data_IF_401174425237
#
_entry.id   IF_401174425237
#
_cell.length_a   1.000
_cell.length_b   1.000
_cell.length_c   1.000
_cell.angle_alpha   90.00
_cell.angle_beta   90.00
_cell.angle_gamma   90.00
#
_symmetry.space_group_name_H-M   'P 1'
#
loop_
_entity.id
_entity.type
_entity.pdbx_description
1 polymer ?
#
# COMPACT_ATOMS: atom_id res chain seq x y z
N UNK A 1 12.16 -2.26 -33.95
CA UNK A 1 11.11 -2.66 -34.14
C UNK A 1 10.95 -3.98 -34.75
N UNK A 2 11.82 -4.95 -34.83
CA UNK A 2 11.69 -6.08 -35.35
C UNK A 2 10.95 -7.13 -33.91
N UNK A 3 11.03 -6.96 -32.84
CA UNK A 3 10.88 -7.20 -31.40
C UNK A 3 8.99 -7.14 -31.23
N UNK A 4 8.58 -5.66 -31.47
CA UNK A 4 6.88 -5.21 -31.65
C UNK A 4 6.08 -5.80 -32.65
N UNK A 5 7.36 -5.78 -33.74
CA UNK A 5 6.44 -6.51 -34.99
C UNK A 5 5.94 -8.17 -34.62
N UNK A 6 7.35 -8.54 -33.79
CA UNK A 6 6.94 -10.35 -34.06
C UNK A 6 5.88 -10.82 -33.01
N UNK A 7 5.90 -9.71 -31.94
CA UNK A 7 4.59 -9.79 -30.63
C UNK A 7 3.50 -9.35 -31.41
N UNK A 8 3.25 -8.36 -32.75
CA UNK A 8 1.63 -8.22 -33.29
C UNK A 8 1.59 -9.29 -33.91
N UNK A 9 2.34 -10.33 -34.12
CA UNK A 9 2.26 -11.41 -35.45
C UNK A 9 1.99 -12.33 -34.31
N UNK A 10 2.39 -12.77 -33.11
CA UNK A 10 1.94 -13.49 -32.24
C UNK A 10 1.09 -13.55 -31.30
N UNK A 11 0.15 -12.30 -31.16
CA UNK A 11 -1.00 -12.22 -30.37
C UNK A 11 -2.43 -11.39 -30.58
N UNK A 12 -1.93 -11.24 -32.15
CA UNK A 12 -2.62 -10.27 -33.28
C UNK A 12 -3.41 -8.88 -32.33
N UNK A 13 -4.85 -8.75 -32.52
CA UNK A 13 -5.13 -7.43 -31.90
C UNK A 13 -5.14 -7.31 -30.17
N UNK A 14 -5.12 -8.13 -29.58
CA UNK A 14 -4.89 -7.82 -28.58
C UNK A 14 -3.46 -7.87 -27.47
N UNK A 15 -2.82 -7.82 -28.38
CA UNK A 15 -1.10 -7.24 -28.32
C UNK A 15 -0.92 -6.11 -27.30
N UNK A 16 -1.81 -4.99 -28.29
CA UNK A 16 -2.14 -4.03 -27.62
C UNK A 16 -1.97 -3.53 -26.37
N UNK A 17 -3.34 -4.20 -25.77
CA UNK A 17 -4.24 -3.76 -24.57
C UNK A 17 -3.03 -4.62 -23.65
N UNK A 18 -2.66 -5.88 -23.51
CA UNK A 18 -1.51 -6.34 -22.65
C UNK A 18 -0.42 -5.94 -22.41
N UNK A 19 0.41 -5.25 -23.82
CA UNK A 19 1.17 -5.06 -23.66
C UNK A 19 1.26 -3.56 -22.90
N UNK A 20 0.33 -2.66 -23.31
CA UNK A 20 0.00 -1.49 -21.94
C UNK A 20 -0.23 -1.73 -20.56
N UNK A 21 -0.85 -2.52 -20.54
CA UNK A 21 -1.24 -3.40 -18.66
C UNK A 21 0.21 -3.83 -18.45
N UNK A 22 1.13 -4.56 -18.91
CA UNK A 22 2.11 -5.14 -18.92
C UNK A 22 3.01 -4.02 -18.24
N UNK A 23 3.25 -3.05 -19.41
CA UNK A 23 4.55 -1.40 -19.07
C UNK A 23 3.61 -0.68 -18.09
N UNK A 24 2.01 -0.56 -17.65
CA UNK A 24 1.88 -0.19 -16.61
C UNK A 24 1.85 -0.85 -15.18
N UNK A 25 1.76 -2.10 -14.65
CA UNK A 25 2.34 -2.88 -13.90
C UNK A 25 3.52 -2.92 -13.23
N UNK A 26 4.50 -2.89 -14.44
CA UNK A 26 5.79 -3.06 -14.32
C UNK A 26 6.29 -1.16 -13.96
N UNK A 27 5.89 0.04 -14.10
CA UNK A 27 6.04 1.04 -14.22
C UNK A 27 5.47 1.70 -12.78
N UNK A 28 3.91 1.19 -12.38
CA UNK A 28 3.47 1.03 -10.94
C UNK A 28 4.34 0.53 -10.22
N UNK A 29 4.32 -0.60 -9.97
CA UNK A 29 5.17 -1.53 -9.17
C UNK A 29 6.85 -0.78 -8.88
N UNK A 30 7.27 -0.33 -9.50
CA UNK A 30 8.55 -0.29 -9.23
C UNK A 30 8.31 1.49 -8.70
N UNK A 31 7.73 2.25 -8.68
CA UNK A 31 7.09 3.80 -8.78
C UNK A 31 6.86 3.44 -7.26
N UNK A 32 6.07 2.46 -6.80
CA UNK A 32 5.27 2.50 -5.39
C UNK A 32 6.54 1.79 -4.31
N UNK A 33 6.98 0.50 -5.17
CA UNK A 33 8.41 0.18 -4.35
C UNK A 33 9.24 1.14 -3.90
N UNK A 34 9.29 2.12 -4.80
CA UNK A 34 10.89 2.95 -4.37
C UNK A 34 9.81 4.20 -3.41
N UNK A 35 8.44 4.08 -3.69
CA UNK A 35 8.26 5.19 -2.71
C UNK A 35 8.30 4.85 -1.62
N UNK A 36 7.49 3.24 -1.01
CA UNK A 36 7.31 2.70 0.17
C UNK A 36 8.72 2.76 0.67
N UNK A 37 9.80 1.93 0.02
CA UNK A 37 10.90 2.25 0.54
C UNK A 37 11.95 3.13 0.74
N UNK A 38 11.27 4.52 0.47
CA UNK A 38 11.64 5.79 0.79
C UNK A 38 11.62 6.59 2.16
N UNK A 39 9.66 5.61 2.15
CA UNK A 39 9.19 6.24 3.46
C UNK A 39 9.63 4.91 4.26
N UNK A 40 9.97 4.11 4.48
CA UNK A 40 10.67 3.33 5.73
C UNK A 40 11.82 3.73 6.23
N UNK A 41 12.84 4.77 5.52
CA UNK A 41 13.76 5.61 5.94
C UNK A 41 13.57 5.85 7.29
N UNK A 42 14.78 5.03 8.52
CA UNK A 42 15.28 5.60 9.70
C UNK A 42 14.96 6.40 10.09
N UNK A 43 13.04 6.66 10.73
CA UNK A 43 13.29 8.09 11.76
C UNK A 43 12.71 7.60 13.65
N UNK A 44 12.83 6.58 13.55
CA UNK A 44 11.76 5.69 14.59
C UNK A 44 13.03 5.82 15.97
N UNK A 45 13.99 5.62 16.10
CA UNK A 45 15.09 5.65 16.93
C UNK A 45 15.65 7.00 17.17
N UNK A 46 15.75 7.90 15.98
CA UNK A 46 16.59 9.25 16.04
C UNK A 46 15.15 10.46 16.76
N UNK A 47 14.05 9.83 16.32
CA UNK A 47 13.15 11.54 16.76
C UNK A 47 12.88 10.93 18.17
N UNK A 48 12.56 9.84 18.88
CA UNK A 48 12.00 9.38 20.37
C UNK A 48 13.38 9.98 21.03
N UNK A 49 14.39 9.45 20.60
CA UNK A 49 15.57 9.64 21.48
C UNK A 49 15.93 11.90 21.50
N UNK A 50 15.69 12.28 20.37
CA UNK A 50 15.40 14.03 20.41
C UNK A 50 13.90 14.45 21.37
N UNK A 51 13.10 13.97 20.69
CA UNK A 51 12.33 14.27 21.66
C UNK A 51 12.54 13.83 23.62
N UNK A 52 12.75 13.10 23.91
CA UNK A 52 13.78 12.51 25.21
C UNK A 52 14.54 13.38 25.98
N UNK A 53 15.34 13.98 24.76
CA UNK A 53 16.55 14.95 25.26
C UNK A 53 16.06 16.27 25.09
N UNK A 54 14.91 16.85 25.01
CA UNK A 54 14.25 18.25 24.54
C UNK A 54 13.68 18.49 26.16
N UNK A 55 13.90 19.86 27.02
CA UNK A 55 12.96 20.57 27.57
C UNK A 55 11.59 21.07 27.40
N UNK A 56 10.48 20.01 27.88
CA UNK A 56 9.27 20.47 27.24
C UNK A 56 8.92 22.00 27.08
N UNK A 57 9.35 22.61 28.09
CA UNK A 57 9.30 24.19 28.78
C UNK A 57 9.90 24.99 27.69
N UNK A 58 11.07 24.68 26.67
CA UNK A 58 11.71 25.90 26.00
C UNK A 58 11.02 25.62 24.42
N UNK A 59 10.09 27.04 24.24
CA UNK A 59 9.06 27.01 22.94
C UNK A 59 10.17 27.30 21.89
N UNK A 60 11.71 28.06 21.89
CA UNK A 60 12.75 28.32 20.96
C UNK A 60 13.03 26.96 20.62
N UNK A 61 13.68 25.68 21.96
CA UNK A 61 14.17 24.73 20.83
C UNK A 61 13.22 23.85 20.55
N UNK A 62 11.65 23.95 21.03
CA UNK A 62 11.13 23.35 19.98
C UNK A 62 10.68 23.68 18.68
N UNK A 63 9.94 25.26 18.47
CA UNK A 63 10.41 25.76 16.83
C UNK A 63 11.63 25.25 16.26
N UNK A 64 13.04 25.27 16.77
CA UNK A 64 14.00 24.68 15.98
C UNK A 64 13.76 23.46 15.58
N UNK A 65 13.89 22.98 16.63
CA UNK A 65 13.37 21.18 16.36
C UNK A 65 12.38 20.65 15.47
N UNK A 66 11.04 21.49 15.24
CA UNK A 66 10.22 21.75 14.14
C UNK A 66 10.81 22.12 12.79
N UNK A 67 11.40 23.26 13.03
CA UNK A 67 12.27 23.56 11.70
C UNK A 67 12.99 22.48 11.16
N UNK A 68 13.94 21.57 11.52
CA UNK A 68 14.88 20.62 11.59
C UNK A 68 14.07 19.59 10.84
N UNK A 69 13.07 19.12 11.48
CA UNK A 69 12.27 17.99 11.07
C UNK A 69 11.29 18.27 10.02
N UNK A 70 10.76 19.00 9.46
CA UNK A 70 10.48 19.53 8.44
C UNK A 70 11.58 19.58 7.32
N UNK A 71 12.40 19.52 7.36
CA UNK A 71 13.18 19.06 5.58
C UNK A 71 13.58 17.98 5.90
N UNK A 72 13.73 17.55 6.60
CA UNK A 72 14.08 15.78 6.78
C UNK A 72 12.87 15.08 5.93
N UNK A 73 13.41 14.09 5.10
CA UNK A 73 12.49 12.98 4.34
C UNK A 73 11.73 11.93 5.34
N UNK A 74 12.07 11.84 5.96
CA UNK A 74 10.78 10.30 6.65
C UNK A 74 9.67 11.05 7.24
N UNK A 75 8.60 10.20 6.41
CA UNK A 75 7.35 10.80 6.72
C UNK A 75 6.97 11.29 8.13
N UNK A 76 7.56 10.60 9.47
CA UNK A 76 7.55 10.48 10.77
C UNK A 76 7.70 11.90 11.06
N UNK A 77 8.97 12.54 10.93
CA UNK A 77 9.66 13.76 11.25
C UNK A 77 8.84 14.70 10.94
N UNK A 78 8.34 14.53 9.30
CA UNK A 78 6.96 15.51 9.01
C UNK A 78 5.48 15.83 9.93
N UNK A 79 5.23 14.52 10.53
CA UNK A 79 4.30 14.40 11.24
C UNK A 79 4.22 15.41 12.57
N UNK A 80 5.33 14.74 12.87
CA UNK A 80 5.81 15.28 14.14
C UNK A 80 5.87 16.85 14.23
N UNK A 81 6.55 17.65 13.33
CA UNK A 81 6.78 18.61 13.14
C UNK A 81 5.37 19.18 13.02
N UNK A 82 4.35 19.01 12.48
CA UNK A 82 3.56 19.24 12.26
C UNK A 82 2.49 19.62 13.42
N UNK A 83 2.92 18.85 14.40
CA UNK A 83 2.34 18.51 16.11
C UNK A 83 2.97 19.47 16.45
N UNK A 84 4.21 19.56 16.72
CA UNK A 84 4.80 20.82 17.25
C UNK A 84 4.42 22.23 16.91
N UNK A 85 4.58 22.41 16.01
CA UNK A 85 3.56 23.58 15.30
C UNK A 85 2.57 23.96 15.81
N UNK A 86 1.51 23.36 15.87
CA UNK A 86 0.52 23.26 16.08
C UNK A 86 0.07 22.68 17.99
N UNK A 87 1.25 23.38 18.74
CA UNK A 87 0.98 23.05 20.17
C UNK A 87 0.25 23.56 21.15
N UNK A 88 0.24 24.97 20.69
CA UNK A 88 -0.43 26.07 20.87
C UNK A 88 -2.19 25.73 21.20
N UNK A 89 -2.76 24.67 20.37
CA UNK A 89 -4.31 24.20 20.25
C UNK A 89 -4.64 23.90 20.66
N UNK A 90 -6.05 23.43 21.21
CA UNK A 90 -6.25 22.54 22.42
C UNK A 90 -5.77 20.99 21.50
N UNK A 91 -6.35 20.01 22.63
CA UNK A 91 -5.90 18.59 22.47
C UNK A 91 -6.95 17.90 21.36
N UNK A 92 -8.23 18.05 21.33
CA UNK A 92 -9.50 17.83 20.62
C UNK A 92 -8.45 18.22 19.08
N UNK A 93 -8.38 19.50 19.08
CA UNK A 93 -8.45 20.42 17.58
C UNK A 93 -6.69 19.82 17.11
N UNK A 94 -5.62 19.57 17.69
CA UNK A 94 -4.59 18.66 17.37
C UNK A 94 -4.73 17.00 17.38
N UNK A 95 -5.40 16.44 17.94
CA UNK A 95 -6.25 15.15 17.56
C UNK A 95 -6.50 15.47 16.04
N UNK A 96 -7.45 15.98 15.57
CA UNK A 96 -8.24 16.46 14.22
C UNK A 96 -7.60 16.45 13.57
N UNK A 97 -6.64 17.55 13.95
CA UNK A 97 -5.46 18.03 12.37
C UNK A 97 -4.52 16.93 12.27
N UNK A 98 -4.32 15.95 13.31
CA UNK A 98 -3.46 15.04 12.90
C UNK A 98 -3.99 13.91 12.16
N UNK A 99 -5.13 13.49 12.58
CA UNK A 99 -6.21 12.66 11.52
C UNK A 99 -6.25 12.50 10.87
N UNK A 100 -6.91 13.92 10.53
CA UNK A 100 -6.88 14.17 8.29
C UNK A 100 -5.58 14.52 7.81
N UNK A 101 -4.63 14.73 8.55
CA UNK A 101 -2.89 14.79 8.08
C UNK A 101 -2.77 13.00 7.47
N UNK A 102 -2.46 12.54 8.81
CA UNK A 102 -2.82 10.84 8.41
C UNK A 102 -3.59 10.20 7.06
N UNK A 103 -5.23 10.63 7.18
CA UNK A 103 -5.90 10.06 6.18
C UNK A 103 -5.32 10.50 5.07
N UNK A 104 -5.06 11.82 4.99
CA UNK A 104 -4.60 12.43 3.82
C UNK A 104 -3.38 11.09 2.93
N UNK A 105 -2.35 10.96 3.94
CA UNK A 105 -1.17 10.29 3.83
C UNK A 105 -1.46 8.67 3.47
N UNK A 106 -2.34 7.92 4.31
CA UNK A 106 -2.77 6.56 4.05
C UNK A 106 -3.52 6.87 2.57
N UNK A 107 -4.28 7.76 2.44
CA UNK A 107 -5.05 7.89 0.70
C UNK A 107 -4.25 7.89 -0.48
N UNK A 108 -2.78 8.99 -0.06
CA UNK A 108 -1.90 8.99 -1.34
C UNK A 108 -1.41 7.48 -1.52
N UNK A 109 -0.81 7.14 -0.16
CA UNK A 109 0.00 5.85 -0.79
C UNK A 109 -1.00 4.75 -0.78
N UNK A 110 -2.53 4.52 -0.57
CA UNK A 110 -3.23 3.42 -1.51
C UNK A 110 -3.87 3.80 -2.97
N UNK A 111 -3.73 5.08 -3.22
CA UNK A 111 -4.15 5.43 -4.57
C UNK A 111 -3.61 4.49 -5.41
N UNK A 112 -2.40 4.43 -6.34
CA UNK A 112 -1.66 3.92 -6.82
C UNK A 112 -1.78 2.17 -6.93
N UNK A 113 -1.65 1.88 -5.55
CA UNK A 113 -1.99 0.35 -5.31
C UNK A 113 -3.16 0.00 -5.54
N UNK A 114 -4.68 0.61 -5.65
CA UNK A 114 -5.77 0.59 -6.20
C UNK A 114 -5.54 0.19 -7.87
N UNK A 115 -5.12 1.25 -8.06
CA UNK A 115 -5.02 0.64 -9.94
C UNK A 115 -4.05 -0.36 -10.21
N UNK A 116 -2.85 -0.64 -9.55
CA UNK A 116 -2.28 -1.91 -9.87
C UNK A 116 -3.38 -3.26 -9.50
N UNK A 117 -3.79 -3.25 -8.14
CA UNK A 117 -5.01 -4.04 -8.27
C UNK A 117 -6.42 -4.17 -9.10
N UNK A 118 -6.79 -3.59 -9.80
CA UNK A 118 -7.61 -3.19 -10.75
C UNK A 118 -6.73 -4.03 -12.38
N UNK A 119 -5.41 -3.06 -12.59
CA UNK A 119 -5.21 -4.01 -13.52
C UNK A 119 -4.96 -5.62 -13.08
N UNK A 120 -4.75 -6.33 -11.96
CA UNK A 120 -4.58 -7.61 -11.95
C UNK A 120 -5.68 -8.34 -11.89
N UNK A 121 -6.54 -7.75 -11.72
CA UNK A 121 -7.85 -8.39 -12.21
C UNK A 121 -8.10 -8.31 -13.53
N UNK A 122 -7.96 -6.89 -14.26
CA UNK A 122 -8.81 -7.24 -15.62
C UNK A 122 -7.82 -7.87 -16.19
N UNK A 123 -6.28 -7.71 -16.11
CA UNK A 123 -5.32 -8.43 -17.42
C UNK A 123 -5.69 -9.98 -17.89
N UNK A 124 -6.28 -11.14 -16.66
CA UNK A 124 -6.72 -12.39 -16.95
C UNK A 124 -7.85 -12.13 -17.91
N UNK A 125 -8.60 -11.20 -17.67
CA UNK A 125 -10.01 -10.60 -18.26
C UNK A 125 -9.77 -10.78 -19.93
N UNK A 126 -9.16 -9.59 -20.44
CA UNK A 126 -8.31 -9.76 -20.93
C UNK A 126 -7.90 -10.78 -22.15
N UNK A 127 -6.52 -11.64 -21.03
CA UNK A 127 -6.38 -12.90 -21.58
C UNK A 127 -7.51 -13.52 -22.17
N UNK A 128 -8.60 -14.11 -21.25
CA UNK A 128 -9.48 -14.50 -21.74
C UNK A 128 -10.42 -13.75 -22.89
N UNK A 129 -10.72 -13.09 -23.27
CA UNK A 129 -11.07 -12.28 -24.30
C UNK A 129 -10.21 -12.38 -25.89
N UNK A 130 -8.73 -12.18 -25.71
CA UNK A 130 -7.77 -12.57 -26.36
C UNK A 130 -7.97 -14.23 -26.81
N UNK A 131 -8.38 -15.82 -26.04
CA UNK A 131 -9.16 -16.71 -26.58
C UNK A 131 -10.02 -16.75 -27.55
N UNK A 132 -10.62 -16.46 -26.91
CA UNK A 132 -12.48 -16.19 -27.67
C UNK A 132 -12.30 -15.44 -29.04
N UNK A 133 -11.64 -14.18 -29.37
CA UNK A 133 -11.15 -13.61 -30.35
C UNK A 133 -10.41 -14.33 -31.36
N UNK A 134 -9.18 -15.21 -31.02
CA UNK A 134 -8.83 -16.38 -31.38
C UNK A 134 -9.31 -17.36 -32.13
N UNK A 135 -10.15 -18.17 -31.47
CA UNK A 135 -11.00 -19.19 -31.67
C UNK A 135 -11.54 -18.82 -32.92
N UNK A 136 -12.70 -17.39 -32.61
CA UNK A 136 -13.76 -16.87 -33.98
C UNK A 136 -12.51 -16.61 -34.85
N UNK A 137 -11.29 -16.02 -34.83
CA UNK A 137 -10.58 -16.02 -36.03
C UNK A 137 -9.85 -16.34 -36.88
N UNK A 138 -9.64 -18.13 -36.18
CA UNK A 138 -9.51 -19.50 -36.37
C UNK A 138 -10.52 -20.25 -36.95
N UNK A 139 -11.81 -19.84 -36.87
CA UNK A 139 -12.84 -20.73 -37.22
C UNK A 139 -13.39 -19.79 -38.38
N UNK A 140 -13.34 -18.43 -38.83
CA UNK A 140 -13.42 -17.77 -39.84
C UNK A 140 -12.68 -18.40 -41.10
N UNK A 141 -11.25 -18.25 -40.80
CA UNK A 141 -10.32 -19.05 -41.81
C UNK A 141 -10.95 -20.12 -42.56
N UNK A 142 -11.26 -21.40 -41.18
CA UNK A 142 -11.65 -22.71 -41.71
C UNK A 142 -12.69 -22.45 -42.51
N UNK A 143 -13.88 -21.66 -42.59
CA UNK A 143 -14.91 -20.96 -43.73
C UNK A 143 -14.48 -20.75 -44.39
N UNK A 144 -13.52 -19.88 -44.41
CA UNK A 144 -13.06 -19.55 -45.75
C UNK A 144 -12.10 -20.05 -46.71
N UNK A 145 -11.55 -21.39 -46.43
CA UNK A 145 -10.89 -21.81 -46.72
C UNK A 145 -11.65 -22.92 -47.81
N UNK A 146 -11.46 -23.35 -49.26
CA UNK A 146 -12.00 -24.31 -50.04
C UNK A 146 -11.22 -25.48 -50.11
N UNK A 147 -10.38 -25.82 -49.49
CA UNK A 147 -9.96 -27.03 -49.07
C UNK A 147 -9.87 -27.77 -47.96
N UNK A 148 -9.69 -28.97 -47.76
CA UNK A 148 -9.37 -29.87 -46.44
C UNK A 148 -9.10 -29.18 -45.34
N UNK A 149 -9.48 -28.91 -44.04
CA UNK A 149 -9.16 -28.24 -43.07
C UNK A 149 -7.83 -28.94 -42.11
N UNK A 150 -6.69 -28.75 -42.58
CA UNK A 150 -5.49 -29.54 -41.68
C UNK A 150 -5.13 -29.47 -39.94
N UNK A 151 -5.07 -30.59 -39.31
CA UNK A 151 -4.43 -30.50 -38.11
C UNK A 151 -4.13 -28.86 -37.64
N UNK A 152 -3.15 -28.52 -38.55
CA UNK A 152 -2.29 -27.67 -38.45
C UNK A 152 -2.60 -26.45 -38.44
N UNK A 153 -3.54 -26.35 -39.16
CA UNK A 153 -4.33 -25.01 -39.33
C UNK A 153 -5.03 -25.10 -37.94
N UNK A 154 -5.39 -25.77 -37.08
CA UNK A 154 -6.34 -25.54 -35.95
C UNK A 154 -5.66 -25.92 -34.64
N UNK A 155 -4.41 -26.48 -34.67
CA UNK A 155 -3.09 -25.67 -33.75
C UNK A 155 -2.45 -24.69 -33.80
N UNK A 156 -2.25 -24.04 -34.68
CA UNK A 156 -1.68 -22.72 -34.99
C UNK A 156 -2.93 -21.30 -34.30
N UNK A 157 -4.21 -21.26 -34.34
CA UNK A 157 -5.01 -20.79 -34.07
C UNK A 157 -5.85 -21.27 -32.28
N UNK A 158 -5.73 -22.25 -32.02
CA UNK A 158 -5.41 -22.40 -30.64
C UNK A 158 -4.27 -22.66 -30.16
N UNK A 159 -3.41 -22.51 -30.35
CA UNK A 159 -1.48 -22.11 -30.01
C UNK A 159 -2.16 -20.62 -29.87
N UNK A 160 -2.18 -19.93 -30.40
CA UNK A 160 -2.42 -18.41 -30.07
C UNK A 160 -3.31 -17.57 -29.21
N UNK A 161 -4.37 -18.59 -29.16
CA UNK A 161 -5.95 -18.44 -27.64
C UNK A 161 -4.99 -18.81 -26.53
N UNK A 162 -4.18 -19.84 -26.14
CA UNK A 162 -3.36 -20.51 -25.15
C UNK A 162 -2.68 -19.23 -24.55
N UNK A 163 -2.09 -18.94 -25.79
CA UNK A 163 -0.40 -17.67 -25.38
C UNK A 163 -1.27 -16.19 -25.17
N UNK A 164 -2.42 -16.04 -25.13
CA UNK A 164 -2.76 -14.78 -24.97
C UNK A 164 -3.14 -15.00 -23.65
N UNK A 165 -4.07 -16.05 -22.82
CA UNK A 165 -4.38 -16.43 -21.58
C UNK A 165 -3.41 -16.64 -20.50
N UNK A 166 -2.61 -17.32 -21.36
CA UNK A 166 -0.80 -17.26 -20.43
C UNK A 166 -0.34 -15.88 -20.13
N UNK A 167 -0.28 -15.34 -21.02
CA UNK A 167 0.40 -13.68 -21.25
C UNK A 167 -0.45 -12.49 -20.10
N UNK A 168 -1.51 -13.24 -19.98
CA UNK A 168 -2.76 -12.51 -18.94
C UNK A 168 -2.22 -12.58 -17.76
N UNK A 169 -2.38 -13.86 -17.39
CA UNK A 169 -2.05 -14.35 -16.06
C UNK A 169 -0.76 -14.06 -15.60
N UNK A 170 0.57 -14.06 -16.36
CA UNK A 170 2.02 -13.45 -15.87
C UNK A 170 1.57 -12.64 -15.79
N UNK A 171 1.03 -11.29 -15.89
CA UNK A 171 1.07 -9.92 -15.59
C UNK A 171 0.26 -10.14 -14.88
N UNK A 172 -0.96 -10.76 -14.83
CA UNK A 172 -2.10 -10.21 -13.18
C UNK A 172 -1.11 -11.00 -11.36
N UNK A 173 -0.11 -12.38 -11.79
CA UNK A 173 0.15 -12.51 -10.85
C UNK A 173 1.11 -11.17 -9.84
N UNK A 174 2.15 -10.64 -10.31
CA UNK A 174 2.87 -9.65 -9.88
C UNK A 174 1.85 -8.26 -9.42
N UNK A 175 1.30 -7.97 -10.59
CA UNK A 175 0.40 -7.30 -9.86
C UNK A 175 -0.80 -7.45 -8.55
N UNK A 176 -1.16 -8.56 -8.65
CA UNK A 176 -1.79 -8.62 -7.86
C UNK A 176 -1.10 -8.85 -6.31
N UNK A 177 -0.15 -9.76 -6.70
CA UNK A 177 0.38 -9.86 -5.32
C UNK A 177 1.42 -8.50 -5.02
N UNK A 178 2.06 -7.92 -5.81
CA UNK A 178 2.68 -6.62 -5.75
C UNK A 178 1.18 -5.27 -5.09
N UNK A 179 0.46 -5.83 -4.82
CA UNK A 179 -0.54 -4.81 -4.41
C UNK A 179 -0.94 -5.10 -3.34
N UNK A 180 -0.81 -6.54 -3.07
CA UNK A 180 -1.17 -6.67 -1.71
C UNK A 180 -0.01 -6.60 -0.60
N UNK A 181 1.08 -6.92 -0.95
CA UNK A 181 2.38 -6.76 -0.30
C UNK A 181 2.83 -5.58 0.09
N UNK A 182 2.61 -4.39 -1.07
CA UNK A 182 2.97 -3.36 -0.99
C UNK A 182 1.64 -2.33 0.36
N UNK A 183 0.20 -2.70 0.06
CA UNK A 183 -0.64 -2.71 0.82
C UNK A 183 0.03 -2.57 2.24
N UNK A 184 0.06 -4.00 2.48
CA UNK A 184 0.21 -4.75 4.09
C UNK A 184 1.76 -3.44 4.44
N UNK A 185 2.78 -3.64 3.52
CA UNK A 185 3.69 -2.61 4.33
C UNK A 185 3.01 -1.21 4.45
N UNK A 186 2.51 -0.50 3.56
CA UNK A 186 1.94 0.92 3.72
C UNK A 186 0.93 0.98 4.81
N UNK A 187 0.56 0.24 5.12
CA UNK A 187 -0.52 0.40 6.81
C UNK A 187 0.52 -0.49 7.94
N UNK A 188 1.38 -0.91 7.76
CA UNK A 188 2.42 -1.36 8.80
C UNK A 188 2.89 0.22 9.40
N UNK A 189 3.64 1.13 8.17
CA UNK A 189 3.76 2.67 8.39
C UNK A 189 2.92 2.89 8.83
N UNK A 190 1.75 3.54 8.36
CA UNK A 190 0.47 4.18 8.61
C UNK A 190 0.46 3.51 10.19
N UNK A 191 0.06 2.62 10.73
CA UNK A 191 0.33 2.19 12.25
C UNK A 191 1.15 3.05 13.16
N UNK A 192 2.25 2.92 12.35
CA UNK A 192 3.45 3.05 13.11
C UNK A 192 3.84 4.38 13.46
N UNK A 193 3.12 5.30 12.15
CA UNK A 193 3.38 6.77 12.12
C UNK A 193 2.40 7.26 13.06
N UNK A 194 0.79 6.18 13.40
CA UNK A 194 -0.35 6.91 14.08
C UNK A 194 0.17 6.98 15.92
N UNK A 195 0.67 5.68 15.79
CA UNK A 195 1.21 5.56 17.31
C UNK A 195 2.19 6.34 17.52
N UNK A 196 3.27 6.47 17.09
CA UNK A 196 4.05 7.93 16.97
C UNK A 196 3.92 9.56 17.67
N UNK A 197 2.87 9.69 16.74
CA UNK A 197 2.25 11.00 17.07
C UNK A 197 0.95 10.92 17.90
N UNK A 198 0.77 10.13 18.07
CA UNK A 198 -0.28 9.47 19.24
C UNK A 198 0.56 9.71 20.74
N UNK A 199 1.80 9.24 20.82
CA UNK A 199 3.12 9.24 21.87
C UNK A 199 3.60 10.73 21.91
N UNK A 200 3.50 11.48 20.74
CA UNK A 200 3.96 12.92 21.04
C UNK A 200 3.10 13.48 21.65
N UNK A 201 1.46 13.60 21.12
CA UNK A 201 0.80 14.60 21.61
C UNK A 201 0.40 14.26 22.77
N UNK A 202 1.06 12.65 23.67
CA UNK A 202 0.31 12.81 25.09
C UNK A 202 1.59 13.09 25.83
N UNK A 203 3.05 13.63 25.15
CA UNK A 203 4.18 14.07 25.68
C UNK A 203 4.07 15.39 25.69
N UNK A 204 3.21 15.80 24.80
CA UNK A 204 3.11 17.47 24.30
C UNK A 204 1.81 17.73 25.89
N UNK A 205 0.92 16.72 25.91
CA UNK A 205 -0.15 17.18 27.35
C UNK A 205 0.64 16.56 28.78
N UNK A 206 1.76 16.39 28.89
CA UNK A 206 2.91 16.33 30.20
C UNK A 206 2.75 14.50 30.35
N UNK A 207 1.96 13.36 29.87
CA UNK A 207 2.07 12.55 30.20
C UNK A 207 2.97 11.24 29.49
N UNK A 208 3.77 11.24 30.35
CA UNK A 208 5.12 10.40 29.66
C UNK A 208 4.58 8.94 29.99
N UNK A 209 4.28 7.85 29.00
CA UNK A 209 4.16 6.81 28.95
C UNK A 209 5.58 6.03 28.75
N UNK A 210 5.99 5.91 29.65
CA UNK A 210 7.23 4.43 29.28
C UNK A 210 6.52 3.30 28.98
N UNK A 211 6.47 2.93 27.36
CA UNK A 211 6.19 1.86 26.98
C UNK A 211 7.70 1.17 26.86
N UNK A 212 8.36 1.10 27.96
CA UNK A 212 9.13 -0.28 28.15
C UNK A 212 9.58 -0.52 29.05
N UNK A 213 8.51 -1.54 29.94
CA UNK A 213 9.54 -2.36 31.32
C UNK A 213 8.38 -1.66 32.11
N UNK A 214 7.28 -1.36 32.37
CA UNK A 214 6.71 -1.62 33.72
C UNK A 214 6.09 -2.95 33.85
N UNK A 215 6.16 -4.18 34.40
CA UNK A 215 5.61 -5.31 34.61
C UNK A 215 4.32 -4.61 35.31
N UNK A 216 3.25 -4.94 34.25
CA UNK A 216 1.72 -5.00 35.09
C UNK A 216 1.98 -5.49 36.48
N UNK A 217 1.75 -4.40 37.25
CA UNK A 217 1.21 -5.13 38.50
C UNK A 217 0.23 -5.73 39.00
N UNK A 218 -0.51 -6.59 39.35
CA UNK A 218 -1.65 -7.07 38.95
C UNK A 218 -2.15 -6.01 40.14
N UNK A 219 -3.84 -5.57 40.04
CA UNK A 219 -4.11 -4.76 41.02
C UNK A 219 -4.42 -5.66 42.22
N UNK A 220 -3.93 -5.07 42.96
CA UNK A 220 -4.13 -5.22 44.84
C UNK A 220 -5.49 -5.11 45.34
N UNK A 221 -5.96 -4.62 44.52
CA UNK A 221 -7.23 -3.95 44.86
C UNK A 221 -8.27 -4.69 44.43
N UNK A 222 -8.74 -5.85 44.24
CA UNK A 222 -9.77 -6.91 44.23
C UNK A 222 -9.82 -7.61 45.48
N UNK A 223 -9.52 -6.66 46.70
CA UNK A 223 -9.92 -7.20 48.04
C UNK A 223 -11.43 -6.75 48.19
N UNK A 224 -11.61 -8.74 48.51
CA UNK A 224 -13.13 -8.56 48.62
C UNK A 224 -14.03 -7.43 49.50
N UNK A 225 -14.99 -7.42 48.30
CA UNK A 225 -16.22 -6.99 49.17
C UNK A 225 -17.42 -7.76 49.52
N UNK A 226 -17.28 -8.18 50.97
CA UNK A 226 -17.94 -8.71 51.79
C UNK A 226 -19.47 -8.37 51.65
N UNK A 227 -19.93 -7.36 50.73
CA UNK A 227 -21.40 -7.22 51.12
C UNK A 227 -22.38 -8.03 49.69
N UNK A 228 -21.70 -9.15 49.22
CA UNK A 228 -22.74 -9.95 48.31
C UNK A 228 -22.76 -11.28 48.76
N UNK A 229 -23.00 -11.68 50.38
CA UNK A 229 -22.84 -13.27 50.54
C UNK A 229 -24.21 -12.93 51.64
N UNK A 230 -25.23 -12.80 50.85
CA UNK A 230 -26.74 -13.01 52.03
C UNK A 230 -28.17 -12.57 51.18
N UNK A 231 -28.46 -13.69 50.23
CA UNK A 231 -30.09 -13.42 50.56
C UNK A 231 -30.46 -14.72 49.26
N UNK A 232 -30.57 -15.83 49.20
CA UNK A 232 -31.29 -17.13 49.11
C UNK A 232 -31.62 -17.74 49.89
N UNK A 233 -32.80 -17.68 50.89
CA UNK A 233 -34.03 -18.45 51.37
C UNK A 233 -35.15 -18.18 51.04
#
# INVERSE_FOLDING_TARGET
MTVIDNLTQQFGLMTWPLLTCSALTVMILVERFIQVLLCTGVGKTKVTALLDKQNRHDDRALDQLAEQLKHQRPLLCKGISMLISHRHFTKPLREDAASIWLLQKRQQLRSGLRLLSLIGVISPLLGLLGTVLGLIEMFKGIALSTGSVTPSDLADGLGLAMRTTATGLIIALPAITGSQLLGLWADSIMATLEHSLNRCNLWLEGMNIDVGNSPVKPCDTCEENPAYNGKSA
#
